data_IF_272775937688
#
_entry.id   IF_272775937688
#
_cell.length_a   1.000
_cell.length_b   1.000
_cell.length_c   1.000
_cell.angle_alpha   90.00
_cell.angle_beta   90.00
_cell.angle_gamma   90.00
#
_symmetry.space_group_name_H-M   'P 1'
#
loop_
_entity.id
_entity.type
_entity.pdbx_description
1 polymer ?
#
# COMPACT_ATOMS: atom_id res chain seq x y z
N UNK A 1 -0.21 7.08 -13.72
CA UNK A 1 0.86 5.60 -13.30
C UNK A 1 -0.04 5.34 -12.08
N UNK A 2 -0.21 4.21 -11.63
CA UNK A 2 -0.94 4.64 -10.24
C UNK A 2 0.34 3.89 -9.20
N UNK A 3 -0.16 3.55 -8.02
CA UNK A 3 0.81 3.12 -7.00
C UNK A 3 0.90 1.54 -7.04
N UNK A 4 2.42 0.79 -6.74
CA UNK A 4 2.19 -0.61 -6.65
C UNK A 4 0.83 -0.95 -5.33
N UNK A 5 0.83 -0.57 -4.34
CA UNK A 5 -1.06 -1.33 -3.33
C UNK A 5 -1.80 -1.05 -4.67
N UNK A 6 -2.31 0.16 -5.08
CA UNK A 6 -3.31 0.00 -6.04
C UNK A 6 -3.38 -0.77 -7.36
N UNK A 7 -2.11 -1.53 -7.98
CA UNK A 7 -1.97 -2.07 -8.99
C UNK A 7 -2.40 -3.89 -8.05
N UNK A 8 -1.64 -4.25 -7.00
CA UNK A 8 -1.73 -4.99 -6.01
C UNK A 8 -3.28 -5.25 -5.79
N UNK A 9 -3.78 -4.05 -5.30
CA UNK A 9 -5.19 -4.27 -4.37
C UNK A 9 -6.27 -4.31 -5.30
N UNK A 10 -6.46 -3.61 -6.80
CA UNK A 10 -7.28 -3.70 -7.68
C UNK A 10 -7.05 -4.83 -8.42
N UNK A 11 -5.99 -5.70 -8.72
CA UNK A 11 -6.21 -6.87 -9.05
C UNK A 11 -6.26 -7.85 -8.53
N UNK A 12 -6.47 -7.65 -7.11
CA UNK A 12 -6.91 -8.58 -5.56
C UNK A 12 -8.40 -8.44 -5.99
N UNK A 13 -9.02 -7.53 -6.37
CA UNK A 13 -10.44 -7.04 -6.68
C UNK A 13 -11.47 -7.92 -7.46
N UNK A 14 -9.94 -7.87 -8.97
CA UNK A 14 -10.47 -8.44 -9.80
C UNK A 14 -10.91 -10.06 -9.97
N UNK A 15 -9.62 -10.46 -9.06
CA UNK A 15 -9.95 -11.89 -9.00
C UNK A 15 -10.62 -12.41 -8.21
N UNK A 16 -11.09 -11.68 -6.74
CA UNK A 16 -12.00 -11.46 -5.93
C UNK A 16 -13.75 -11.95 -6.94
N UNK A 17 -13.92 -10.70 -7.95
CA UNK A 17 -14.81 -10.68 -8.35
C UNK A 17 -15.17 -11.66 -9.45
N UNK A 18 -14.04 -12.85 -9.80
CA UNK A 18 -14.36 -14.13 -10.21
C UNK A 18 -14.52 -14.98 -9.97
N UNK A 19 -14.38 -15.07 -8.49
CA UNK A 19 -15.10 -15.77 -7.32
C UNK A 19 -14.12 -17.12 -7.10
N UNK A 20 -12.07 -16.68 -7.53
CA UNK A 20 -10.96 -16.90 -7.11
C UNK A 20 -10.52 -16.48 -5.62
N UNK A 21 -10.53 -17.34 -5.04
CA UNK A 21 -9.53 -17.81 -4.02
C UNK A 21 -8.20 -16.81 -4.07
N UNK A 22 -8.16 -15.88 -2.98
CA UNK A 22 -6.48 -14.92 -3.49
C UNK A 22 -6.34 -15.19 -1.50
N UNK A 23 -4.95 -14.85 -1.41
CA UNK A 23 -4.58 -15.05 -0.17
C UNK A 23 -3.57 -13.53 -0.28
N UNK A 24 -3.42 -12.45 0.36
CA UNK A 24 -3.32 -10.99 0.45
C UNK A 24 -2.22 -10.96 1.29
N UNK A 25 -0.95 -10.70 1.00
CA UNK A 25 0.16 -11.00 2.25
C UNK A 25 0.51 -9.71 2.51
N UNK A 26 0.96 -9.12 3.85
CA UNK A 26 1.60 -7.74 4.35
C UNK A 26 2.48 -7.97 4.57
N UNK A 27 3.55 -6.91 4.02
CA UNK A 27 4.99 -7.42 5.46
C UNK A 27 4.81 -6.19 6.58
N UNK A 28 4.42 -6.89 7.81
CA UNK A 28 4.19 -6.87 8.89
C UNK A 28 5.39 -5.90 9.87
N UNK A 29 6.80 -6.53 9.93
CA UNK A 29 8.05 -6.15 10.48
C UNK A 29 8.93 -6.65 9.35
N UNK A 30 10.15 -6.04 9.90
CA UNK A 30 11.61 -5.84 9.14
C UNK A 30 12.47 -5.83 10.03
N UNK A 31 13.27 -6.57 9.90
CA UNK A 31 14.63 -6.43 10.92
C UNK A 31 16.14 -6.77 9.92
N UNK A 32 16.90 -5.86 10.52
CA UNK A 32 18.09 -5.95 9.29
C UNK A 32 18.03 -5.23 7.74
N UNK A 33 18.34 -5.71 6.75
CA UNK A 33 18.39 -4.86 5.34
C UNK A 33 17.37 -5.57 4.47
N UNK A 34 16.05 -6.02 5.16
CA UNK A 34 15.03 -6.24 4.75
C UNK A 34 14.95 -5.68 3.11
N UNK A 35 14.74 -6.24 2.02
CA UNK A 35 14.12 -6.51 0.36
C UNK A 35 13.06 -5.25 0.08
N UNK A 36 11.94 -5.50 1.34
CA UNK A 36 10.76 -4.23 0.92
C UNK A 36 10.48 -4.29 2.60
N UNK A 37 9.81 -2.54 2.52
CA UNK A 37 9.31 -2.10 3.71
C UNK A 37 8.29 -2.93 4.52
N UNK A 38 8.16 -2.25 5.61
CA UNK A 38 6.55 -2.41 6.35
C UNK A 38 5.82 -2.30 5.46
N UNK A 39 4.42 -2.89 5.26
CA UNK A 39 3.27 -2.29 4.71
C UNK A 39 3.60 -3.04 3.01
N UNK A 40 4.63 -3.35 2.39
CA UNK A 40 4.80 -4.28 1.03
C UNK A 40 4.05 -4.98 0.91
N UNK A 41 3.16 -4.99 -0.16
CA UNK A 41 1.83 -5.87 -0.58
C UNK A 41 2.31 -6.87 -1.11
N UNK A 42 1.83 -8.36 -1.50
CA UNK A 42 1.50 -9.32 -2.26
C UNK A 42 0.53 -10.25 -2.57
N UNK A 43 0.06 -10.08 -3.58
CA UNK A 43 -1.32 -11.31 -3.57
C UNK A 43 -1.17 -12.22 -4.87
N UNK A 44 -1.64 -13.05 -3.62
CA UNK A 44 -1.50 -15.00 -4.46
C UNK A 44 -2.62 -15.57 -4.57
N UNK A 45 -3.32 -15.99 -6.05
CA UNK A 45 -4.28 -16.83 -6.11
C UNK A 45 -4.57 -17.69 -6.14
N UNK A 46 -5.18 -18.31 -5.74
CA UNK A 46 -5.29 -19.96 -5.61
C UNK A 46 -4.53 -21.38 -6.65
N UNK A 47 -4.13 -20.69 -7.85
CA UNK A 47 -3.57 -20.95 -9.16
C UNK A 47 -2.13 -20.74 -8.97
N UNK A 48 -1.57 -19.68 -7.75
CA UNK A 48 -0.55 -19.11 -8.04
C UNK A 48 0.27 -18.15 -8.89
N UNK A 49 -0.97 -17.58 -9.68
CA UNK A 49 -0.31 -16.12 -9.49
C UNK A 49 -0.37 -15.09 -9.10
N UNK A 50 0.31 -14.50 -9.16
CA UNK A 50 1.07 -13.43 -7.89
C UNK A 50 0.84 -12.26 -8.81
N UNK A 51 0.75 -11.13 -7.95
CA UNK A 51 1.20 -9.26 -8.14
C UNK A 51 1.88 -8.66 -6.83
N UNK A 52 2.72 -7.81 -6.76
CA UNK A 52 2.94 -7.42 -5.71
C UNK A 52 4.44 -7.99 -5.57
N UNK A 53 4.91 -7.81 -4.47
CA UNK A 53 6.36 -8.38 -3.86
C UNK A 53 6.48 -7.65 -2.36
N UNK A 54 6.88 -9.13 -1.75
CA UNK A 54 7.63 -8.83 -0.18
C UNK A 54 9.12 -8.85 -0.70
N UNK A 55 9.76 -9.98 -1.09
CA UNK A 55 11.12 -10.08 -1.54
C UNK A 55 11.85 -9.56 -2.82
N UNK A 56 11.39 -9.71 -3.32
CA UNK A 56 11.96 -9.75 -4.48
C UNK A 56 12.46 -11.29 -5.65
N UNK A 57 11.88 -12.42 -4.90
CA UNK A 57 12.35 -13.50 -5.68
C UNK A 57 11.56 -14.71 -4.77
N UNK A 58 12.64 -15.21 -4.00
CA UNK A 58 12.53 -17.32 -3.40
C UNK A 58 11.34 -17.03 -2.61
N UNK A 59 11.30 -15.98 -1.76
CA UNK A 59 9.83 -16.05 -0.74
C UNK A 59 8.68 -15.60 -1.42
N UNK A 60 8.08 -15.04 -2.63
CA UNK A 60 7.04 -15.03 -3.71
C UNK A 60 6.78 -16.55 -3.90
N UNK A 61 7.62 -17.56 -4.57
CA UNK A 61 7.46 -18.65 -5.32
C UNK A 61 7.54 -19.90 -3.69
N UNK A 62 7.71 -19.61 -2.47
CA UNK A 62 7.51 -20.64 -1.61
C UNK A 62 5.95 -20.28 -1.59
N UNK A 63 5.40 -18.38 -1.22
CA UNK A 63 4.03 -18.65 -0.91
C UNK A 63 3.28 -19.35 -1.81
N UNK A 64 3.55 -18.88 -3.08
CA UNK A 64 2.76 -19.32 -4.18
C UNK A 64 2.44 -20.80 -3.96
N UNK A 65 3.43 -21.69 -3.80
CA UNK A 65 3.59 -23.41 -3.78
C UNK A 65 2.36 -23.46 -2.64
N UNK A 66 2.64 -22.25 -1.19
CA UNK A 66 1.79 -22.79 -0.10
C UNK A 66 -0.05 -22.58 -0.22
N UNK A 67 0.12 -21.23 -1.04
CA UNK A 67 -1.18 -21.22 -1.48
C UNK A 67 -2.04 -22.38 -2.24
N UNK A 68 -0.75 -22.59 -3.55
CA UNK A 68 -1.91 -23.69 -4.37
C UNK A 68 -1.78 -24.98 -3.45
N UNK A 69 -1.05 -24.92 -2.50
CA UNK A 69 -1.41 -26.30 -1.66
C UNK A 69 -2.47 -26.22 -0.69
N UNK A 70 -3.00 -25.24 -0.32
CA UNK A 70 -4.21 -24.64 0.36
C UNK A 70 -4.12 -24.90 1.76
N UNK A 71 -2.93 -24.19 2.09
CA UNK A 71 -2.38 -24.25 3.60
C UNK A 71 -2.77 -23.45 4.63
N UNK A 72 -3.59 -22.48 3.72
CA UNK A 72 -4.27 -21.13 4.55
C UNK A 72 -5.55 -21.20 4.54
N UNK A 73 -6.24 -21.22 5.89
CA UNK A 73 -7.75 -21.21 5.83
C UNK A 73 -7.48 -19.81 7.10
N UNK A 74 -7.64 -19.12 7.18
CA UNK A 74 -7.36 -18.07 8.33
C UNK A 74 -6.10 -17.15 8.14
N UNK A 75 -6.30 -16.08 8.97
CA UNK A 75 -5.02 -14.90 9.04
C UNK A 75 -3.89 -15.65 9.30
N UNK A 76 -2.74 -15.72 8.99
CA UNK A 76 -1.58 -16.36 9.36
C UNK A 76 -0.37 -15.80 9.47
N UNK A 77 0.30 -16.12 10.32
CA UNK A 77 1.49 -14.83 10.35
C UNK A 77 3.24 -15.83 9.84
N UNK A 78 4.08 -15.71 8.94
CA UNK A 78 5.03 -16.76 8.43
C UNK A 78 6.22 -15.32 8.66
N UNK A 79 7.75 -16.02 9.29
CA UNK A 79 8.73 -15.21 9.42
C UNK A 79 9.94 -16.04 8.11
N UNK A 80 10.33 -14.81 7.34
CA UNK A 80 11.53 -15.79 6.27
C UNK A 80 12.96 -15.09 6.95
N UNK A 81 13.92 -15.28 6.43
CA UNK A 81 15.66 -15.01 7.03
C UNK A 81 15.85 -15.30 8.06
N UNK A 82 15.15 -16.39 9.73
CA UNK A 82 15.81 -16.63 9.97
C UNK A 82 16.78 -17.70 9.97
N UNK A 83 18.34 -17.68 10.46
CA UNK A 83 19.21 -18.39 9.99
C UNK A 83 19.38 -19.54 10.90
N UNK A 84 18.61 -19.96 11.94
CA UNK A 84 18.94 -21.16 12.51
C UNK A 84 17.96 -21.91 13.15
N UNK A 85 18.19 -23.46 12.62
CA UNK A 85 17.94 -24.56 12.98
C UNK A 85 16.75 -25.39 13.16
N UNK A 86 15.20 -24.23 12.81
CA UNK A 86 14.66 -24.73 13.55
C UNK A 86 13.17 -24.76 11.68
N UNK A 87 13.33 -24.29 10.84
CA UNK A 87 12.23 -24.51 9.61
C UNK A 87 12.59 -24.58 8.47
N UNK A 88 12.37 -25.71 7.55
CA UNK A 88 12.81 -25.24 5.87
C UNK A 88 12.56 -24.22 5.35
N UNK A 89 13.56 -22.99 5.39
CA UNK A 89 13.95 -21.55 5.33
C UNK A 89 14.34 -21.04 3.77
N UNK A 90 13.91 -20.78 2.95
CA UNK A 90 14.24 -20.01 2.05
C UNK A 90 14.94 -18.98 2.82
N UNK A 91 15.80 -18.67 2.52
CA UNK A 91 17.29 -17.78 3.34
C UNK A 91 16.71 -16.53 2.66
N UNK A 92 16.62 -15.38 3.30
CA UNK A 92 17.14 -14.08 2.46
C UNK A 92 18.52 -13.56 1.65
N UNK A 93 18.63 -13.40 0.94
CA UNK A 93 20.06 -13.28 0.91
C UNK A 93 20.67 -11.80 1.17
N UNK A 94 20.29 -10.81 1.52
CA UNK A 94 20.25 -9.83 2.00
C UNK A 94 20.52 -10.09 3.67
N UNK A 95 20.50 -10.53 4.65
CA UNK A 95 20.71 -11.52 5.55
C UNK A 95 19.62 -10.75 6.17
N UNK A 96 18.87 -10.17 6.06
CA UNK A 96 17.10 -9.48 6.69
C UNK A 96 16.39 -10.64 7.44
N UNK A 97 15.11 -9.98 7.84
CA UNK A 97 14.18 -11.03 8.43
C UNK A 97 13.12 -10.21 7.96
N UNK A 98 12.06 -10.72 7.51
CA UNK A 98 10.90 -10.07 7.46
C UNK A 98 9.66 -10.81 8.16
N UNK A 99 8.66 -10.18 8.65
CA UNK A 99 7.87 -11.39 9.00
C UNK A 99 6.27 -10.65 8.29
N UNK A 100 5.46 -11.82 7.74
CA UNK A 100 4.63 -11.87 6.14
C UNK A 100 2.90 -11.80 7.65
N UNK A 101 1.99 -10.99 7.17
CA UNK A 101 0.90 -11.35 7.42
C UNK A 101 0.08 -12.09 6.51
N UNK A 102 -0.23 -13.25 5.95
CA UNK A 102 -1.08 -13.77 5.13
C UNK A 102 -2.90 -14.16 5.51
N UNK A 103 -3.05 -13.05 4.41
CA UNK A 103 -4.68 -13.48 4.86
C UNK A 103 -5.44 -13.96 3.78
N UNK A 104 -6.01 -15.18 3.66
CA UNK A 104 -6.69 -15.90 2.76
C UNK A 104 -8.73 -14.69 2.43
N UNK A 105 -8.68 -14.26 1.62
CA UNK A 105 -9.66 -13.62 0.89
C UNK A 105 -10.69 -14.37 0.78
N UNK A 106 -11.89 -14.38 0.89
CA UNK A 106 -13.13 -14.63 0.04
C UNK A 106 -14.39 -14.11 -0.24
N UNK A 107 -14.13 -12.38 0.03
CA UNK A 107 -15.06 -11.50 -0.05
C UNK A 107 -14.16 -10.44 -1.19
N UNK A 108 -15.01 -9.80 -1.76
CA UNK A 108 -14.48 -8.19 -2.22
C UNK A 108 -14.59 -7.41 -1.21
N UNK A 109 -15.27 -7.28 -0.39
CA UNK A 109 -15.88 -5.99 0.64
C UNK A 109 -13.93 -6.12 1.83
N UNK A 110 -13.46 -7.30 1.48
CA UNK A 110 -12.04 -7.10 2.46
C UNK A 110 -10.95 -6.41 1.49
N UNK A 111 -11.58 -5.50 0.00
CA UNK A 111 -10.50 -5.29 -0.50
C UNK A 111 -10.96 -3.84 -0.94
N UNK A 112 -12.45 -3.94 -1.65
CA UNK A 112 -13.21 -2.99 -2.46
C UNK A 112 -13.13 -1.77 -2.15
N UNK A 113 -13.03 -1.55 -0.63
CA UNK A 113 -13.00 0.07 -0.41
C UNK A 113 -11.47 0.65 -0.52
N UNK A 114 -10.73 -0.34 0.11
CA UNK A 114 -9.23 0.53 -0.54
C UNK A 114 -9.29 0.87 -2.09
N UNK A 115 -9.55 0.15 -2.65
CA UNK A 115 -9.56 0.45 -4.24
C UNK A 115 -10.28 1.83 -4.60
N UNK A 116 -11.66 1.97 -3.89
CA UNK A 116 -12.44 2.68 -4.57
C UNK A 116 -11.97 4.43 -3.60
N UNK A 117 -11.45 4.31 -2.74
CA UNK A 117 -10.88 5.01 -1.74
C UNK A 117 -9.04 5.53 -2.49
N UNK A 118 -8.14 4.82 -2.77
CA UNK A 118 -7.38 4.90 -4.13
C UNK A 118 -7.50 5.74 -5.04
N UNK A 119 -8.50 5.25 -6.13
CA UNK A 119 -9.17 6.23 -7.18
C UNK A 119 -9.51 7.88 -6.85
N UNK A 120 -10.04 7.32 -5.78
CA UNK A 120 -10.72 8.77 -5.58
C UNK A 120 -9.42 9.44 -4.42
N UNK A 121 -8.47 9.48 -4.09
CA UNK A 121 -7.53 9.86 -2.94
C UNK A 121 -7.81 10.31 -2.44
N UNK A 122 -8.44 9.97 -1.20
CA UNK A 122 -9.00 9.54 -0.12
C UNK A 122 -8.05 8.52 0.94
N UNK A 123 -7.86 8.87 2.18
CA UNK A 123 -7.12 7.82 2.80
C UNK A 123 -8.11 7.54 3.83
N UNK A 124 -8.10 5.97 3.72
CA UNK A 124 -8.85 5.24 4.53
C UNK A 124 -7.86 3.90 5.43
N UNK A 125 -8.34 3.82 6.52
CA UNK A 125 -8.04 2.27 7.17
C UNK A 125 -8.50 1.54 7.53
N UNK A 126 -7.84 0.06 6.97
CA UNK A 126 -8.62 -1.44 7.09
C UNK A 126 -7.83 -1.90 8.32
N UNK A 127 -8.64 -2.11 9.29
CA UNK A 127 -7.98 -3.21 10.19
C UNK A 127 -8.86 -4.82 10.26
N UNK A 128 -7.79 -5.29 10.51
CA UNK A 128 -8.00 -6.96 10.62
C UNK A 128 -7.94 -7.21 11.74
N UNK A 129 -8.18 -8.10 12.03
CA UNK A 129 -8.82 -9.00 13.28
C UNK A 129 -8.25 -9.60 13.25
N UNK A 130 -6.83 -10.63 13.84
CA UNK A 130 -6.38 -11.90 13.29
C UNK A 130 -6.88 -13.10 13.78
N UNK A 131 -7.41 -13.12 14.89
CA UNK A 131 -8.44 -13.82 15.16
C UNK A 131 -9.61 -14.68 14.93
N UNK A 132 -10.10 -13.54 14.01
CA UNK A 132 -11.45 -14.16 13.17
C UNK A 132 -11.45 -13.91 11.96
N UNK A 133 -10.56 -13.38 11.64
CA UNK A 133 -10.29 -12.51 10.01
C UNK A 133 -11.82 -11.84 9.79
N UNK A 134 -11.64 -11.43 10.40
CA UNK A 134 -12.89 -10.04 10.60
C UNK A 134 -12.04 -8.51 10.33
N UNK A 135 -12.77 -8.03 9.04
CA UNK A 135 -12.12 -6.28 8.59
C UNK A 135 -13.08 -5.98 9.01
N UNK A 136 -12.71 -4.53 8.80
CA UNK A 136 -13.28 -3.02 9.28
C UNK A 136 -12.55 -1.83 8.96
N UNK A 137 -13.74 -0.87 8.07
CA UNK A 137 -13.16 0.36 7.69
C UNK A 137 -13.41 1.28 8.37
N UNK A 138 -12.82 2.59 7.96
CA UNK A 138 -12.90 3.63 8.58
C UNK A 138 -11.97 4.75 7.94
N UNK A 139 -12.72 6.15 8.19
CA UNK A 139 -11.66 6.95 7.37
C UNK A 139 -10.16 7.17 8.52
N UNK A 140 -9.10 7.61 7.61
CA UNK A 140 -8.01 7.30 7.63
C UNK A 140 -7.25 9.17 8.39
N UNK A 141 -6.98 9.38 9.56
CA UNK A 141 -6.46 10.40 10.15
C UNK A 141 -4.89 10.47 9.44
N UNK A 142 -4.60 11.99 8.72
CA UNK A 142 -3.86 12.24 7.92
C UNK A 142 -2.18 11.23 8.56
N UNK A 143 -1.95 10.92 9.43
CA UNK A 143 -0.47 10.76 10.40
C UNK A 143 -0.59 9.32 10.31
N UNK A 144 -1.41 8.36 10.24
CA UNK A 144 -1.10 6.89 10.98
C UNK A 144 -0.41 6.19 9.69
N UNK A 145 0.55 5.21 10.68
CA UNK A 145 1.30 3.88 9.76
C UNK A 145 0.63 2.90 10.09
N UNK A 146 1.10 1.86 9.02
CA UNK A 146 0.91 0.11 9.32
C UNK A 146 1.24 -0.11 10.90
N UNK A 147 0.20 -0.44 11.56
CA UNK A 147 0.18 -0.79 12.89
C UNK A 147 -0.02 -2.32 12.91
N UNK A 148 0.92 -3.23 13.76
CA UNK A 148 0.26 -4.71 13.69
C UNK A 148 0.74 -5.13 15.38
N UNK A 149 0.03 -5.27 16.14
CA UNK A 149 0.22 -6.01 17.72
C UNK A 149 -0.04 -7.37 17.92
N UNK A 150 -0.32 -8.43 16.61
CA UNK A 150 -0.39 -10.00 16.94
C UNK A 150 -1.24 -10.02 17.04
N UNK A 151 -2.60 -9.38 17.46
CA UNK A 151 -3.79 -9.62 17.75
C UNK A 151 -4.72 -8.65 16.70
N UNK A 152 -4.51 -7.55 15.54
CA UNK A 152 -4.94 -6.83 14.85
C UNK A 152 -4.27 -5.72 13.94
N UNK A 153 -4.28 -5.79 12.67
CA UNK A 153 -3.26 -5.39 11.61
C UNK A 153 -4.00 -4.13 11.00
N UNK A 154 -3.57 -2.69 11.80
CA UNK A 154 -4.12 -1.61 10.90
C UNK A 154 -3.59 -0.94 9.58
N UNK A 155 -4.25 -1.17 8.47
CA UNK A 155 -2.87 -1.12 6.98
C UNK A 155 -3.95 0.18 6.55
N UNK A 156 -3.46 1.32 6.27
CA UNK A 156 -3.48 2.65 5.75
C UNK A 156 -3.50 2.93 4.13
N UNK A 157 -4.15 3.45 3.40
CA UNK A 157 -4.20 3.29 2.05
C UNK A 157 -4.92 4.81 1.63
N UNK A 158 -4.21 5.34 0.63
CA UNK A 158 -4.27 6.83 -0.12
C UNK A 158 -2.93 7.31 0.30
N UNK A 159 -3.58 8.79 -0.01
CA UNK A 159 -1.85 9.92 -0.27
C UNK A 159 -1.63 10.13 1.19
N UNK A 160 -0.61 9.46 1.73
CA UNK A 160 -0.27 9.46 3.06
C UNK A 160 0.49 10.92 3.01
N UNK A 161 1.24 11.11 2.05
CA UNK A 161 2.36 12.21 2.16
C UNK A 161 1.84 13.08 1.09
N UNK A 162 2.35 14.57 1.68
CA UNK A 162 1.82 15.93 1.34
C UNK A 162 2.93 16.41 0.65
N UNK A 163 2.85 16.74 -0.37
CA UNK A 163 3.94 17.84 -1.53
C UNK A 163 3.25 19.07 -1.50
N UNK A 164 3.87 20.34 -1.25
CA UNK A 164 3.27 21.53 -1.55
C UNK A 164 4.71 21.90 -2.33
N UNK A 165 4.02 22.12 -3.95
CA UNK A 165 4.79 22.73 -4.74
C UNK A 165 4.56 24.44 -4.91
N UNK A 166 5.78 24.89 -4.54
CA UNK A 166 6.16 26.54 -5.16
C UNK A 166 6.05 26.62 -6.24
N UNK A 167 5.02 27.67 -7.46
CA UNK A 167 5.13 27.80 -8.81
C UNK A 167 4.45 26.64 -9.41
N UNK A 168 3.49 27.15 -10.81
CA UNK A 168 2.68 26.06 -11.59
C UNK A 168 3.53 26.43 -12.62
N UNK A 169 4.66 26.04 -12.42
CA UNK A 169 5.63 25.96 -13.86
C UNK A 169 5.79 24.45 -14.46
N UNK A 170 6.19 24.23 -15.70
CA UNK A 170 6.77 22.98 -16.56
C UNK A 170 7.72 22.34 -15.78
N UNK A 171 8.28 22.65 -14.88
CA UNK A 171 9.33 21.93 -13.82
C UNK A 171 8.09 21.41 -12.70
N UNK A 172 7.34 22.25 -12.40
CA UNK A 172 6.36 21.60 -11.33
C UNK A 172 5.28 20.42 -11.95
N UNK A 173 5.12 20.74 -13.20
CA UNK A 173 4.47 19.68 -13.60
C UNK A 173 4.68 17.89 -13.71
N UNK A 174 5.90 18.28 -14.35
CA UNK A 174 6.81 16.84 -14.00
C UNK A 174 7.11 16.07 -12.59
N UNK A 175 7.73 17.44 -11.95
CA UNK A 175 7.17 16.87 -10.56
C UNK A 175 6.14 16.41 -10.21
N UNK A 176 5.11 17.01 -10.69
CA UNK A 176 3.90 16.20 -10.23
C UNK A 176 3.44 15.11 -10.44
N UNK A 177 3.51 14.72 -11.70
CA UNK A 177 3.77 13.23 -12.76
C UNK A 177 4.23 12.86 -12.10
N UNK A 178 5.59 12.77 -11.04
CA UNK A 178 6.39 11.64 -10.82
C UNK A 178 5.52 11.71 -9.41
N UNK A 179 5.19 12.42 -8.65
CA UNK A 179 5.50 12.61 -7.26
C UNK A 179 3.51 11.77 -6.89
N UNK A 180 2.57 12.29 -7.95
CA UNK A 180 1.24 11.34 -8.21
C UNK A 180 1.50 9.85 -8.35
N UNK A 181 2.15 9.36 -8.82
CA UNK A 181 3.04 8.32 -9.16
C UNK A 181 3.45 7.53 -8.02
N UNK A 182 3.88 8.11 -7.11
CA UNK A 182 4.48 7.53 -5.97
C UNK A 182 3.70 7.99 -5.14
N UNK A 183 2.23 8.40 -5.26
CA UNK A 183 0.69 8.35 -4.00
C UNK A 183 0.91 9.95 -3.09
N UNK A 184 1.70 10.50 -3.66
CA UNK A 184 1.78 12.18 -2.88
C UNK A 184 0.84 12.99 -3.12
N UNK A 185 -0.23 13.26 -1.92
CA UNK A 185 -1.22 14.17 -2.50
C UNK A 185 -0.45 16.16 -2.42
N UNK A 186 -0.68 16.22 -4.25
CA UNK A 186 0.09 17.44 -4.63
C UNK A 186 -0.93 18.33 -4.46
N UNK A 187 -0.56 19.18 -3.63
CA UNK A 187 -0.70 20.91 -3.86
C UNK A 187 0.37 22.01 -4.69
N UNK A 188 -0.65 22.90 -5.06
CA UNK A 188 0.56 23.50 -6.35
C UNK A 188 0.19 24.30 -5.69
N UNK A 189 1.15 25.75 -5.62
CA UNK A 189 1.04 26.99 -4.67
C UNK A 189 1.08 28.34 -5.67
N UNK A 190 0.57 28.93 -6.53
CA UNK A 190 1.02 29.79 -7.43
C UNK A 190 0.01 31.30 -7.30
N UNK A 191 0.31 32.29 -6.87
CA UNK A 191 -0.25 33.10 -6.48
C UNK A 191 -0.71 33.73 -7.92
N UNK A 192 -0.21 33.98 -9.22
CA UNK A 192 0.04 34.15 -10.33
C UNK A 192 -1.29 33.78 -11.09
N UNK A 193 -2.57 34.61 -11.41
CA UNK A 193 -3.92 33.56 -11.79
C UNK A 193 -3.32 33.19 -13.18
N UNK A 194 -1.98 34.01 -14.47
CA UNK A 194 -2.06 33.45 -15.55
C UNK A 194 -1.57 31.58 -15.58
N UNK A 195 -0.51 31.22 -14.23
CA UNK A 195 -0.27 29.98 -14.57
C UNK A 195 -1.09 29.04 -13.88
N UNK A 196 -1.76 29.67 -13.17
CA UNK A 196 -3.22 28.76 -12.16
C UNK A 196 -3.61 28.18 -13.37
N UNK A 197 -4.22 29.17 -14.11
CA UNK A 197 -5.41 29.20 -15.08
C UNK A 197 -5.01 28.19 -15.52
N UNK A 198 -4.15 28.21 -16.43
CA UNK A 198 -3.42 27.13 -17.24
C UNK A 198 -2.38 25.81 -17.09
N UNK A 199 -2.86 25.49 -15.66
CA UNK A 199 -2.17 24.23 -15.15
C UNK A 199 -3.75 23.48 -14.87
N UNK A 200 -2.83 22.66 -15.70
CA UNK A 200 -3.96 21.39 -16.48
C UNK A 200 -3.71 19.87 -15.45
N UNK A 201 -1.90 19.54 -14.79
CA UNK A 201 -1.95 18.37 -14.30
C UNK A 201 -3.19 17.84 -13.15
N UNK A 202 -3.76 17.15 -13.93
CA UNK A 202 -5.09 16.17 -13.36
C UNK A 202 -4.44 15.58 -11.83
N UNK A 203 -5.36 15.26 -10.87
CA UNK A 203 -5.09 14.36 -9.47
C UNK A 203 -3.77 15.64 -8.40
N UNK A 204 -3.59 17.38 -9.02
CA UNK A 204 -3.18 18.40 -8.11
C UNK A 204 -4.01 18.83 -8.15
N UNK A 205 -4.01 19.46 -6.14
CA UNK A 205 -5.03 20.46 -5.89
C UNK A 205 -4.55 21.86 -6.47
N UNK A 206 -4.87 23.02 -6.84
CA UNK A 206 -4.29 24.42 -6.59
C UNK A 206 -4.47 25.23 -5.52
N UNK A 207 -3.62 25.61 -5.00
CA UNK A 207 -3.56 27.21 -4.23
C UNK A 207 -3.45 28.42 -4.57
N UNK A 208 -3.84 29.28 -4.69
CA UNK A 208 -3.74 30.90 -5.37
C UNK A 208 -3.32 31.63 -4.18
N UNK A 209 -3.03 31.19 -3.16
CA UNK A 209 -2.53 32.13 -1.88
C UNK A 209 -1.03 32.22 -2.35
N UNK A 210 -0.78 33.35 -1.75
CA UNK A 210 0.35 33.80 -1.36
C UNK A 210 1.47 32.36 -0.74
N UNK A 211 2.80 31.86 -0.66
CA UNK A 211 3.38 31.06 -0.56
C UNK A 211 3.11 30.91 1.27
N UNK A 212 3.83 32.10 2.05
CA UNK A 212 3.56 31.73 3.08
C UNK A 212 2.15 31.72 3.60
N UNK A 213 1.42 31.85 3.48
CA UNK A 213 -0.11 31.05 4.20
C UNK A 213 -0.80 30.59 3.23
N UNK A 214 -0.10 29.84 2.29
CA UNK A 214 -0.39 28.38 1.61
C UNK A 214 0.23 27.31 3.03
N UNK A 215 1.69 27.71 3.29
CA UNK A 215 2.08 26.98 4.14
C UNK A 215 1.76 26.63 5.93
N UNK A 216 1.00 28.40 5.64
CA UNK A 216 0.33 28.12 7.21
C UNK A 216 -1.19 27.74 7.33
N UNK A 217 -1.51 27.16 5.87
CA UNK A 217 -2.73 26.71 6.30
C UNK A 217 -2.87 25.17 6.20
N UNK A 218 -1.15 24.73 6.17
CA UNK A 218 -1.13 23.09 5.77
C UNK A 218 -0.52 22.51 7.66
N UNK A 219 -0.55 23.50 8.24
CA UNK A 219 0.15 23.46 9.32
C UNK A 219 -0.89 24.17 10.49
N UNK A 220 -2.54 23.92 10.56
CA UNK A 220 -3.42 24.10 11.00
C UNK A 220 -4.39 22.93 11.37
#
# INVERSE_FOLDING_TARGET
MYSTDFEVLSTTLHWLEQRKRVVLITVVKTWGTAPRPVGALLAVREDGILVGSVSGGCVEEDIANRVQAGEFNGPTVLTYGVTTAQSQRVGLPCGGTIELLLEPLADIDSVKPAVTALEQRQLIARQLEIGTGLVTWQTAPTEQALHYDGQQLTSIYGPTWQLLIIGAGQISRYLSEFALALDYRIIICDPRQEYATTWQTKGTQLDNRMPDDAVKALVQ
#
